data_IF_000643013342
#
_entry.id   IF_000643013342
#
_cell.length_a   1.000
_cell.length_b   1.000
_cell.length_c   1.000
_cell.angle_alpha   90.00
_cell.angle_beta   90.00
_cell.angle_gamma   90.00
#
_symmetry.space_group_name_H-M   'P 1'
#
loop_
_entity.id
_entity.type
_entity.pdbx_description
1 polymer ?
#
# COMPACT_ATOMS: atom_id res chain seq x y z
N UNK A 1 -36.84 -28.42 38.61
CA UNK A 1 -36.24 -27.23 38.95
C UNK A 1 -34.66 -27.76 38.85
N UNK A 2 -34.36 -27.22 38.02
CA UNK A 2 -32.53 -27.32 37.32
C UNK A 2 -31.86 -26.86 38.34
N UNK A 3 -30.90 -27.29 39.31
CA UNK A 3 -29.89 -26.24 39.90
C UNK A 3 -29.00 -25.66 39.17
N UNK A 4 -29.06 -24.59 39.03
CA UNK A 4 -28.12 -23.68 38.19
C UNK A 4 -26.65 -23.60 39.37
N UNK A 5 -25.54 -24.30 39.02
CA UNK A 5 -24.54 -24.58 40.00
C UNK A 5 -23.72 -22.91 39.21
N UNK A 6 -23.72 -22.24 40.13
CA UNK A 6 -22.97 -20.79 40.46
C UNK A 6 -21.48 -21.10 40.15
N UNK A 7 -20.97 -20.09 39.76
CA UNK A 7 -19.44 -19.73 39.56
C UNK A 7 -18.79 -19.71 40.83
N UNK A 8 -17.84 -20.35 40.91
CA UNK A 8 -16.96 -20.41 42.44
C UNK A 8 -16.18 -18.77 42.14
N UNK A 9 -15.59 -18.19 43.04
CA UNK A 9 -14.97 -17.59 42.90
C UNK A 9 -13.47 -17.48 42.65
N UNK A 10 -12.95 -19.20 42.93
CA UNK A 10 -11.65 -19.33 42.56
C UNK A 10 -11.41 -19.58 40.88
N UNK A 11 -12.74 -20.16 40.68
CA UNK A 11 -12.70 -20.28 39.45
C UNK A 11 -12.57 -19.19 38.23
N UNK A 12 -13.39 -18.20 38.36
CA UNK A 12 -13.40 -16.66 37.90
C UNK A 12 -11.51 -16.74 38.29
N UNK A 13 -11.08 -16.45 39.10
CA UNK A 13 -9.68 -15.97 39.16
C UNK A 13 -8.49 -16.95 38.82
N UNK A 14 -8.70 -18.26 38.15
CA UNK A 14 -7.92 -18.70 37.60
C UNK A 14 -8.30 -18.86 35.92
N UNK A 15 -9.20 -18.36 35.29
CA UNK A 15 -9.84 -18.02 34.31
C UNK A 15 -9.20 -16.49 33.73
N UNK A 16 -9.24 -15.61 34.68
CA UNK A 16 -8.90 -14.46 34.38
C UNK A 16 -7.09 -14.41 34.59
N UNK A 17 -6.61 -15.24 35.25
CA UNK A 17 -5.25 -15.36 35.42
C UNK A 17 -4.42 -15.68 34.01
N UNK A 18 -5.28 -17.34 33.39
CA UNK A 18 -4.50 -17.40 32.24
C UNK A 18 -5.18 -16.44 31.01
N UNK A 19 -6.03 -15.85 30.76
CA UNK A 19 -6.76 -14.79 30.10
C UNK A 19 -5.66 -13.87 29.63
N UNK A 20 -4.85 -12.98 30.69
CA UNK A 20 -3.97 -12.50 30.95
C UNK A 20 -3.02 -12.73 29.95
N UNK A 21 -2.39 -14.04 30.89
CA UNK A 21 -1.13 -14.72 30.36
C UNK A 21 -1.00 -15.22 28.16
N UNK A 22 -2.29 -15.57 28.10
CA UNK A 22 -2.68 -15.31 27.15
C UNK A 22 -2.73 -14.03 26.26
N UNK A 23 -3.52 -13.15 26.64
CA UNK A 23 -3.19 -12.22 25.90
C UNK A 23 -2.09 -11.44 25.79
N UNK A 24 -1.25 -11.59 26.50
CA UNK A 24 0.53 -11.19 27.07
C UNK A 24 1.15 -11.81 25.55
N UNK A 25 1.03 -12.96 25.16
CA UNK A 25 1.49 -13.82 24.35
C UNK A 25 0.78 -13.38 22.23
N UNK A 26 -0.09 -13.46 22.61
CA UNK A 26 -1.19 -13.75 21.44
C UNK A 26 -1.47 -12.48 20.60
N UNK A 27 -1.21 -10.94 21.47
CA UNK A 27 -1.64 -9.92 20.91
C UNK A 27 -0.42 -9.47 20.25
N UNK A 28 0.93 -9.22 20.58
CA UNK A 28 1.62 -9.03 19.56
C UNK A 28 1.97 -9.97 18.09
N UNK A 29 1.86 -11.20 18.32
CA UNK A 29 1.56 -12.34 17.27
C UNK A 29 0.54 -11.69 16.18
N UNK A 30 -0.37 -11.61 16.60
CA UNK A 30 -1.48 -11.57 15.87
C UNK A 30 -1.24 -10.13 15.16
N UNK A 31 -0.67 -9.16 15.79
CA UNK A 31 -0.61 -7.61 15.42
C UNK A 31 0.63 -8.25 14.24
N UNK A 32 2.04 -8.81 13.89
CA UNK A 32 2.93 -9.18 13.04
C UNK A 32 2.11 -9.55 12.16
N UNK A 33 0.75 -10.58 12.27
CA UNK A 33 0.86 -11.33 10.62
C UNK A 33 -0.37 -10.56 10.40
N UNK A 34 -1.25 -9.53 10.73
CA UNK A 34 -1.72 -8.40 10.10
C UNK A 34 -1.60 -7.83 9.77
N UNK A 35 -0.12 -6.99 9.85
CA UNK A 35 1.06 -6.09 9.44
C UNK A 35 1.21 -6.88 7.85
N UNK A 36 1.66 -8.30 8.05
CA UNK A 36 2.11 -9.11 7.11
C UNK A 36 1.05 -8.86 6.05
N UNK A 37 0.03 -9.20 6.43
CA UNK A 37 -1.19 -9.47 5.26
C UNK A 37 -1.48 -8.00 4.55
N UNK A 38 -1.17 -7.05 5.25
CA UNK A 38 -1.23 -5.52 4.69
C UNK A 38 -0.16 -5.29 3.79
N UNK A 39 0.42 -5.47 4.06
CA UNK A 39 1.60 -5.23 3.38
C UNK A 39 1.69 -6.18 2.03
N UNK A 40 1.27 -7.57 2.00
CA UNK A 40 1.26 -8.58 1.18
C UNK A 40 -0.34 -8.33 0.25
N UNK A 41 -1.01 -8.03 0.51
CA UNK A 41 -2.24 -7.16 -0.09
C UNK A 41 -1.79 -5.90 -0.98
N UNK A 42 -1.25 -4.74 -0.35
CA UNK A 42 -0.53 -3.87 -0.85
C UNK A 42 0.51 -4.41 -2.16
N UNK A 43 1.16 -4.66 -1.76
CA UNK A 43 1.93 -5.25 -2.93
C UNK A 43 1.43 -5.72 -4.10
N UNK A 44 0.08 -6.44 -3.89
CA UNK A 44 -0.86 -7.29 -5.13
C UNK A 44 -0.93 -6.24 -6.09
N UNK A 45 -1.74 -4.86 -5.35
CA UNK A 45 -2.46 -3.51 -5.96
C UNK A 45 -0.74 -3.13 -6.55
N UNK A 46 0.10 -3.02 -5.91
CA UNK A 46 1.51 -2.19 -6.86
C UNK A 46 2.04 -2.76 -7.61
N UNK A 47 1.65 -4.71 -7.75
CA UNK A 47 2.01 -5.23 -9.26
C UNK A 47 1.27 -4.85 -10.38
N UNK A 48 -0.35 -4.71 -9.97
CA UNK A 48 -1.21 -4.25 -11.05
C UNK A 48 -1.25 -2.81 -11.62
N UNK A 49 -0.91 -2.02 -10.50
CA UNK A 49 -0.44 -0.82 -10.71
C UNK A 49 0.69 -0.41 -11.48
N UNK A 50 1.78 -1.11 -11.53
CA UNK A 50 2.90 -0.98 -12.23
C UNK A 50 3.11 -1.60 -13.48
N UNK A 51 2.21 -3.00 -13.52
CA UNK A 51 2.14 -3.36 -15.02
C UNK A 51 0.99 -2.20 -15.52
N UNK A 52 0.45 -1.68 -15.07
CA UNK A 52 -1.21 -0.61 -15.46
C UNK A 52 0.02 0.42 -16.61
N UNK A 53 1.02 0.85 -15.49
CA UNK A 53 1.75 2.26 -16.26
C UNK A 53 2.62 1.71 -17.32
N UNK A 54 3.42 0.03 -17.39
CA UNK A 54 4.21 -0.18 -18.58
C UNK A 54 3.36 -0.28 -19.52
N UNK A 55 1.99 -0.89 -19.35
CA UNK A 55 0.96 -1.13 -21.01
C UNK A 55 0.67 0.73 -21.31
N UNK A 56 0.32 1.71 -20.48
CA UNK A 56 0.61 3.15 -20.74
C UNK A 56 1.79 3.39 -21.82
N UNK A 57 2.62 2.87 -21.02
CA UNK A 57 4.18 3.61 -21.88
C UNK A 57 4.08 2.89 -23.18
N UNK A 58 4.19 1.44 -23.13
CA UNK A 58 3.96 0.50 -24.61
C UNK A 58 3.20 1.71 -25.38
N UNK A 59 1.83 1.41 -25.13
CA UNK A 59 0.67 2.38 -26.07
C UNK A 59 1.00 4.01 -26.73
N UNK A 60 1.52 4.67 -25.72
CA UNK A 60 1.57 6.15 -26.29
C UNK A 60 3.16 6.97 -26.30
N UNK A 61 4.15 5.91 -26.17
CA UNK A 61 5.73 6.38 -25.68
C UNK A 61 5.96 7.26 -24.99
N UNK A 62 5.34 7.32 -23.77
CA UNK A 62 5.23 8.38 -23.35
C UNK A 62 6.13 8.23 -21.92
N UNK A 63 7.01 9.66 -21.65
CA UNK A 63 7.68 9.69 -20.68
C UNK A 63 6.81 10.17 -19.42
N UNK A 64 7.63 9.83 -18.60
CA UNK A 64 6.96 9.91 -17.22
C UNK A 64 6.59 11.56 -16.46
N UNK A 65 5.85 11.55 -15.52
CA UNK A 65 5.41 12.82 -15.50
C UNK A 65 7.03 13.12 -14.59
N UNK A 66 6.88 14.76 -14.17
CA UNK A 66 7.75 15.47 -13.86
C UNK A 66 8.26 15.16 -12.24
N UNK A 67 7.26 15.17 -11.71
CA UNK A 67 7.02 15.14 -10.27
C UNK A 67 6.27 13.61 -10.01
N UNK A 68 6.48 13.68 -8.08
CA UNK A 68 5.86 12.43 -7.99
C UNK A 68 4.71 12.89 -8.00
N UNK A 69 3.65 11.58 -8.52
CA UNK A 69 1.96 12.27 -8.23
C UNK A 69 1.66 11.04 -7.07
N UNK A 70 0.89 11.37 -6.02
CA UNK A 70 0.50 10.28 -5.08
C UNK A 70 -1.02 9.78 -5.26
N UNK A 71 -0.94 8.87 -6.11
CA UNK A 71 -2.30 8.20 -5.99
C UNK A 71 -3.52 8.54 -4.70
N UNK A 72 -4.79 8.69 -5.48
CA UNK A 72 -5.74 9.27 -4.85
C UNK A 72 -7.22 8.55 -5.29
N UNK A 73 -8.28 8.94 -4.77
CA UNK A 73 -9.33 8.36 -5.09
C UNK A 73 -10.09 9.25 -5.91
N UNK A 74 -9.83 10.25 -5.58
CA UNK A 74 -10.23 12.00 -6.84
C UNK A 74 -9.13 11.26 -7.92
N UNK A 75 -8.41 10.89 -7.96
CA UNK A 75 -7.52 10.68 -9.36
C UNK A 75 -8.32 9.21 -10.27
N UNK A 76 -8.99 8.42 -9.54
CA UNK A 76 -9.39 7.33 -9.73
C UNK A 76 -11.19 7.87 -10.55
N UNK A 77 -11.27 8.25 -10.26
CA UNK A 77 -12.50 8.83 -10.62
C UNK A 77 -13.15 10.23 -11.43
N UNK A 78 -11.57 10.56 -11.55
CA UNK A 78 -11.32 11.59 -13.07
C UNK A 78 -11.43 10.77 -14.26
N UNK A 79 -12.37 11.42 -15.47
CA UNK A 79 -12.84 11.05 -16.62
C UNK A 79 -11.98 11.81 -17.26
N UNK A 80 -11.42 10.88 -18.34
CA UNK A 80 -10.55 11.68 -19.63
C UNK A 80 -11.47 11.05 -20.99
N UNK A 81 -11.78 12.57 -21.68
CA UNK A 81 -12.13 11.93 -23.01
C UNK A 81 -11.39 10.78 -23.65
N UNK A 82 -12.00 9.86 -24.19
CA UNK A 82 -11.41 8.71 -24.91
C UNK A 82 -10.17 9.01 -25.90
N UNK A 83 -10.84 10.05 -26.67
CA UNK A 83 -9.90 10.95 -28.00
C UNK A 83 -8.66 11.69 -27.23
N UNK A 84 -8.99 11.44 -26.14
CA UNK A 84 -7.87 13.40 -25.32
C UNK A 84 -6.74 12.52 -25.56
N UNK A 85 -5.15 13.30 -25.80
CA UNK A 85 -3.82 12.91 -25.91
C UNK A 85 -4.00 12.77 -24.82
N UNK A 86 -2.74 11.85 -24.68
CA UNK A 86 -2.05 11.28 -23.08
C UNK A 86 -0.99 12.54 -23.02
N UNK A 87 -0.99 13.27 -22.24
CA UNK A 87 0.06 14.47 -21.86
C UNK A 87 0.65 13.77 -20.54
N UNK A 88 2.12 14.57 -20.11
CA UNK A 88 2.48 14.16 -18.59
C UNK A 88 1.61 14.71 -17.98
N UNK A 89 0.67 15.78 -18.06
CA UNK A 89 -0.25 15.99 -16.68
C UNK A 89 -1.35 15.28 -16.65
N UNK A 90 -2.10 14.12 -17.65
CA UNK A 90 -2.70 13.76 -17.44
C UNK A 90 -2.61 12.19 -17.07
N UNK A 91 -1.48 11.73 -17.55
CA UNK A 91 -1.19 10.65 -17.67
C UNK A 91 -1.59 9.48 -16.09
N UNK A 92 -1.51 10.12 -15.19
CA UNK A 92 -1.92 9.17 -14.05
C UNK A 92 -3.50 9.30 -14.21
N UNK A 93 -3.91 10.13 -14.47
CA UNK A 93 -5.67 10.07 -14.95
C UNK A 93 -5.86 8.99 -15.89
N UNK A 94 -5.06 9.02 -17.25
CA UNK A 94 -5.48 8.28 -18.12
C UNK A 94 -5.01 6.91 -17.52
N UNK A 95 -4.62 6.08 -17.08
CA UNK A 95 -4.13 5.06 -16.05
C UNK A 95 -5.29 4.61 -15.49
N UNK A 96 -6.33 5.38 -15.13
CA UNK A 96 -7.15 4.48 -14.42
C UNK A 96 -8.56 4.70 -15.47
N UNK A 97 -8.73 6.16 -16.37
CA UNK A 97 -9.68 6.52 -17.24
C UNK A 97 -9.46 5.76 -18.61
N UNK A 98 -8.53 5.19 -19.10
CA UNK A 98 -8.20 3.98 -19.83
C UNK A 98 -8.03 2.61 -19.40
N UNK A 99 -8.47 2.36 -17.90
CA UNK A 99 -8.46 0.94 -16.92
C UNK A 99 -7.20 0.16 -16.93
N UNK A 100 -5.88 0.51 -18.08
CA UNK A 100 -4.65 0.00 -17.72
C UNK A 100 -4.50 -0.57 -15.95
N UNK A 101 -5.00 0.38 -14.99
CA UNK A 101 -5.14 -0.34 -13.71
C UNK A 101 -6.48 0.00 -13.07
N UNK A 102 -6.29 -1.71 -12.63
CA UNK A 102 -7.59 -1.22 -11.49
C UNK A 102 -7.61 -0.68 -10.15
N UNK A 103 -8.90 0.07 -10.00
CA UNK A 103 -9.06 0.72 -8.58
C UNK A 103 -8.69 0.12 -7.49
N UNK A 104 -7.86 1.23 -6.73
CA UNK A 104 -7.37 0.99 -5.45
C UNK A 104 -8.79 1.13 -4.40
N UNK A 105 -8.70 0.02 -3.72
CA UNK A 105 -10.10 0.32 -2.71
C UNK A 105 -9.53 1.25 -1.64
N UNK A 106 -9.38 2.67 -1.59
CA UNK A 106 -8.96 3.02 -0.61
C UNK A 106 -9.55 3.28 0.63
N UNK A 107 -9.30 3.68 1.57
CA UNK A 107 -9.55 4.46 2.87
C UNK A 107 -10.36 5.82 2.67
N UNK A 108 -10.95 6.23 3.49
CA UNK A 108 -11.11 8.02 3.81
C UNK A 108 -9.84 8.67 3.85
N UNK A 109 -8.61 8.03 4.02
CA UNK A 109 -7.39 8.59 4.13
C UNK A 109 -6.40 8.64 2.50
N UNK A 110 -7.10 8.26 1.43
CA UNK A 110 -6.10 7.78 0.59
C UNK A 110 -5.25 6.80 0.83
N UNK A 111 -5.63 5.94 1.93
CA UNK A 111 -4.75 4.97 1.87
C UNK A 111 -5.30 3.10 1.77
N UNK A 112 -4.46 2.48 0.84
CA UNK A 112 -4.96 0.96 1.08
C UNK A 112 -4.05 0.23 2.14
N UNK A 113 -4.79 -0.46 3.24
CA UNK A 113 -4.34 -1.02 4.03
C UNK A 113 -3.09 -0.43 4.74
N UNK A 114 -3.38 0.74 5.11
CA UNK A 114 -2.14 1.94 5.60
C UNK A 114 -0.98 2.40 5.31
N UNK A 115 -1.33 1.82 3.39
CA UNK A 115 -0.06 2.25 2.42
C UNK A 115 -0.87 2.98 1.46
N UNK A 116 0.00 4.06 1.01
CA UNK A 116 -0.23 4.80 0.00
C UNK A 116 0.92 4.42 -1.39
N UNK A 117 0.05 5.28 -2.26
CA UNK A 117 0.74 4.41 -3.71
C UNK A 117 1.17 5.87 -4.68
N UNK A 118 2.31 6.21 -5.21
CA UNK A 118 2.92 7.31 -6.38
C UNK A 118 3.06 6.87 -7.44
N UNK A 119 2.95 7.90 -8.34
CA UNK A 119 3.51 7.51 -9.65
C UNK A 119 4.88 8.21 -9.83
N UNK A 120 5.89 7.80 -10.12
CA UNK A 120 6.97 8.41 -9.85
C UNK A 120 7.49 8.60 -11.34
N UNK A 121 8.66 9.93 -11.73
CA UNK A 121 8.98 10.61 -12.29
C UNK A 121 10.04 9.44 -13.12
N UNK A 122 10.71 9.82 -14.59
CA UNK A 122 12.08 8.89 -14.79
C UNK A 122 12.61 9.69 -14.16
N UNK A 123 14.00 8.84 -13.55
CA UNK A 123 15.29 9.54 -13.40
C UNK A 123 15.70 10.69 -12.31
N UNK A 124 14.67 10.51 -11.75
CA UNK A 124 14.80 11.68 -10.33
C UNK A 124 15.66 10.77 -8.92
N UNK A 125 17.03 10.89 -8.91
CA UNK A 125 17.57 10.36 -7.86
C UNK A 125 17.76 12.04 -6.80
N UNK A 126 16.53 12.92 -6.67
CA UNK A 126 16.56 14.15 -6.17
C UNK A 126 15.55 14.52 -5.50
N UNK A 127 15.37 14.56 -4.30
CA UNK A 127 15.36 14.79 -2.91
C UNK A 127 13.46 14.89 -3.00
N UNK A 128 12.43 14.03 -2.55
CA UNK A 128 11.86 14.49 -1.76
C UNK A 128 10.64 13.50 -1.93
N UNK A 129 10.54 12.47 -2.86
CA UNK A 129 9.75 11.11 -2.73
C UNK A 129 9.27 10.91 -4.03
N UNK A 130 10.15 9.67 -4.87
CA UNK A 130 9.86 8.78 -5.70
C UNK A 130 10.06 7.49 -5.09
N UNK A 131 9.94 7.06 -3.86
CA UNK A 131 9.81 6.13 -2.49
C UNK A 131 11.53 5.96 -2.75
N UNK A 132 12.42 7.06 -2.12
CA UNK A 132 13.52 6.88 -1.58
C UNK A 132 14.76 7.32 -2.30
N UNK A 133 14.62 7.59 -3.59
CA UNK A 133 15.40 7.99 -4.37
C UNK A 133 16.18 6.60 -5.60
N UNK A 134 15.63 5.29 -5.45
CA UNK A 134 15.81 4.47 -6.32
C UNK A 134 15.72 5.29 -7.64
N UNK A 135 16.80 4.67 -8.47
CA UNK A 135 16.61 4.67 -10.15
C UNK A 135 15.96 3.77 -10.81
N UNK A 136 15.36 3.98 -11.96
CA UNK A 136 13.97 2.88 -12.53
C UNK A 136 12.88 2.59 -11.71
N UNK A 137 12.27 4.05 -10.54
CA UNK A 137 11.15 3.43 -9.90
C UNK A 137 10.61 3.63 -10.75
N UNK A 138 9.03 2.95 -11.17
CA UNK A 138 7.80 3.60 -11.84
C UNK A 138 7.13 3.88 -11.40
N UNK A 139 6.44 3.13 -10.36
CA UNK A 139 5.81 3.24 -9.14
C UNK A 139 6.00 2.53 -7.83
N UNK A 140 5.47 2.91 -7.26
CA UNK A 140 5.80 2.66 -5.52
C UNK A 140 4.78 2.98 -4.56
N UNK A 141 4.72 2.25 -3.61
CA UNK A 141 4.14 1.94 -1.72
C UNK A 141 4.69 2.24 -1.21
N UNK A 142 4.22 3.18 -0.45
CA UNK A 142 4.93 3.20 1.40
C UNK A 142 3.77 3.52 2.17
N UNK A 143 4.24 2.88 3.79
CA UNK A 143 3.07 3.00 4.43
C UNK A 143 3.07 4.52 5.37
N UNK A 144 1.83 4.88 5.54
CA UNK A 144 1.23 6.35 5.90
C UNK A 144 1.96 6.20 7.35
N UNK A 145 2.25 5.66 8.55
CA UNK A 145 2.40 5.80 9.97
C UNK A 145 3.98 5.83 10.38
N UNK A 146 4.77 5.09 9.49
CA UNK A 146 6.53 4.57 9.26
C UNK A 146 7.15 5.28 8.93
N UNK A 147 6.85 6.78 7.99
CA UNK A 147 7.63 7.50 8.46
C UNK A 147 8.94 8.12 9.37
N UNK A 148 8.60 7.74 10.48
CA UNK A 148 10.22 8.13 11.47
C UNK A 148 10.45 6.31 12.34
N UNK A 149 9.75 5.55 12.15
CA UNK A 149 9.85 4.58 13.46
C UNK A 149 9.48 3.36 13.09
N UNK A 150 10.27 2.46 11.65
CA UNK A 150 9.80 0.74 11.98
C UNK A 150 10.78 0.40 12.61
N UNK A 151 10.33 -1.16 13.30
CA UNK A 151 11.00 -1.69 13.76
C UNK A 151 11.93 -2.70 13.02
N UNK A 152 12.96 -3.34 13.75
CA UNK A 152 13.56 -4.50 12.64
C UNK A 152 12.73 -5.07 12.42
N UNK A 153 12.84 -5.52 11.05
CA UNK A 153 12.20 -6.16 10.43
C UNK A 153 10.79 -6.11 9.79
N UNK A 154 10.21 -4.64 9.77
CA UNK A 154 9.07 -4.48 9.53
C UNK A 154 9.60 -3.45 8.19
N UNK A 155 8.87 -3.82 6.98
CA UNK A 155 8.48 -3.22 5.38
C UNK A 155 7.66 -2.06 5.90
N UNK A 156 8.78 -0.58 5.89
CA UNK A 156 8.39 0.63 4.82
C UNK A 156 7.71 0.41 3.80
N UNK A 157 8.05 -0.42 2.92
CA UNK A 157 7.03 0.12 1.44
C UNK A 157 7.69 -0.89 0.40
N UNK A 158 7.17 -0.36 -0.72
CA UNK A 158 7.81 -1.39 -2.02
C UNK A 158 7.93 -0.19 -3.60
N UNK A 159 9.00 -0.60 -4.22
CA UNK A 159 8.90 0.12 -5.53
C UNK A 159 8.75 -1.35 -6.79
N UNK A 160 8.63 -0.50 -7.71
CA UNK A 160 8.47 -1.48 -8.87
C UNK A 160 8.97 -0.55 -9.77
N UNK A 161 9.98 -1.56 -10.45
CA UNK A 161 10.91 -0.83 -11.39
C UNK A 161 10.73 -1.01 -12.82
N UNK A 162 11.60 -0.05 -13.75
CA UNK A 162 11.10 -0.22 -15.08
C UNK A 162 11.36 -1.72 -16.05
N UNK A 163 12.14 -2.61 -15.06
CA UNK A 163 12.26 -3.90 -15.73
C UNK A 163 11.28 -4.79 -15.04
N UNK A 164 10.60 -4.28 -14.50
CA UNK A 164 8.92 -5.19 -14.33
C UNK A 164 9.40 -5.82 -12.63
N UNK A 165 11.00 -5.86 -11.93
CA UNK A 165 10.58 -6.40 -10.47
C UNK A 165 10.21 -5.39 -9.47
N UNK A 166 9.88 -6.16 -8.10
CA UNK A 166 9.64 -5.34 -7.08
C UNK A 166 10.33 -5.18 -6.09
N UNK A 167 11.22 -4.13 -5.68
CA UNK A 167 12.15 -4.26 -4.40
C UNK A 167 11.53 -4.06 -3.41
N UNK A 168 11.79 -4.29 -1.94
CA UNK A 168 11.10 -3.85 -1.30
C UNK A 168 11.76 -2.89 -0.20
N UNK A 169 11.66 -2.02 0.33
CA UNK A 169 11.92 -0.70 1.12
C UNK A 169 11.36 -1.46 2.39
N UNK A 170 12.61 -1.93 3.37
CA UNK A 170 13.36 -1.92 4.65
C UNK A 170 13.55 -0.52 4.82
N UNK A 171 13.61 -0.25 5.97
CA UNK A 171 14.33 1.37 6.38
C UNK A 171 14.92 0.60 7.66
#
# INVERSE_FOLDING_TARGET
>A
MKKQKGFTLLEVLIVVVIAVSVAAFAVPAYQKTQDRNRYLAAQGVLIDFGNGVRTLQAEVDFQFPWTTRNVTSSLQTTSLDEDAEITRSNASTALFARKYAAPIPFDLSNSYKGYYFSFCPENVASSGNCCQGNKDVVVCMYDSKYKSRPTKGQYYGAVYLKDGTIQRISK
#
